data_IF_599476898602
#
_entry.id   IF_599476898602
#
_cell.length_a   1.000
_cell.length_b   1.000
_cell.length_c   1.000
_cell.angle_alpha   90.00
_cell.angle_beta   90.00
_cell.angle_gamma   90.00
#
_symmetry.space_group_name_H-M   'P 1'
#
loop_
_entity.id
_entity.type
_entity.pdbx_description
1 polymer ?
#
# COMPACT_ATOMS: atom_id res chain seq x y z
N UNK A 1 -5.29 -5.34 -18.33
CA UNK A 1 -6.30 -5.08 -18.03
C UNK A 1 -6.56 -4.75 -16.63
N UNK A 2 -6.65 -3.38 -16.52
CA UNK A 2 -6.81 -2.75 -15.16
C UNK A 2 -7.16 -3.99 -13.92
N UNK A 3 -6.37 -3.69 -13.06
CA UNK A 3 -7.16 -4.74 -11.70
C UNK A 3 -8.68 -4.36 -11.88
N UNK A 4 -9.25 -5.77 -12.00
CA UNK A 4 -11.21 -5.03 -12.62
C UNK A 4 -11.98 -4.62 -11.34
N UNK A 5 -12.35 -3.54 -11.57
CA UNK A 5 -13.44 -3.03 -10.17
C UNK A 5 -14.13 -3.85 -9.73
N UNK A 6 -14.24 -5.33 -10.60
CA UNK A 6 -15.06 -5.90 -10.14
C UNK A 6 -14.62 -6.89 -9.13
N UNK A 7 -13.55 -6.81 -8.16
CA UNK A 7 -12.98 -7.58 -7.03
C UNK A 7 -12.69 -6.66 -6.34
N UNK A 8 -13.34 -5.35 -6.05
CA UNK A 8 -13.16 -4.14 -5.30
C UNK A 8 -14.73 -4.68 -4.76
N UNK A 9 -14.58 -4.51 -3.57
CA UNK A 9 -16.46 -4.53 -2.92
C UNK A 9 -16.85 -3.42 -2.98
N UNK A 10 -18.61 -3.33 -3.42
CA UNK A 10 -19.11 -2.01 -3.28
C UNK A 10 -19.04 -1.44 -2.14
N UNK A 11 -19.20 -2.20 -1.05
CA UNK A 11 -19.03 -1.68 0.34
C UNK A 11 -17.56 -0.71 0.74
N UNK A 12 -16.43 -1.71 -0.09
CA UNK A 12 -15.26 -0.82 -0.02
C UNK A 12 -15.16 0.84 -0.29
N UNK A 13 -16.00 0.69 -1.27
CA UNK A 13 -16.39 2.43 -1.80
C UNK A 13 -17.29 3.08 -1.18
N UNK A 14 -18.47 2.25 -0.82
CA UNK A 14 -19.76 3.21 -0.02
C UNK A 14 -18.99 3.41 1.25
N UNK A 15 -18.61 2.88 1.96
CA UNK A 15 -17.58 2.95 3.07
C UNK A 15 -16.65 4.49 3.19
N UNK A 16 -15.56 4.28 1.88
CA UNK A 16 -15.39 6.02 1.46
C UNK A 16 -15.85 7.01 1.23
N UNK A 17 -16.93 6.97 0.30
CA UNK A 17 -17.96 8.14 -0.02
C UNK A 17 -18.75 8.65 1.06
N UNK A 18 -19.18 7.12 2.08
CA UNK A 18 -20.17 8.18 3.54
C UNK A 18 -19.19 8.71 4.29
N UNK A 19 -17.58 8.02 4.54
CA UNK A 19 -16.95 8.17 5.68
C UNK A 19 -16.04 10.13 4.62
N UNK A 20 -16.08 9.86 3.82
CA UNK A 20 -15.79 11.12 3.24
C UNK A 20 -16.64 12.48 3.32
N UNK A 21 -18.14 12.39 3.13
CA UNK A 21 -18.98 12.91 3.25
C UNK A 21 -19.08 13.50 4.75
N UNK A 22 -19.04 12.48 6.02
CA UNK A 22 -19.02 12.64 6.69
C UNK A 22 -17.76 13.84 7.59
N UNK A 23 -17.02 13.34 6.89
CA UNK A 23 -15.73 14.53 7.32
C UNK A 23 -16.11 15.62 7.08
N UNK A 24 -16.32 16.03 5.84
CA UNK A 24 -16.24 17.37 4.95
C UNK A 24 -17.52 18.24 5.73
N UNK A 25 -18.01 17.40 6.86
CA UNK A 25 -19.80 17.89 7.60
C UNK A 25 -18.53 18.39 8.99
N UNK A 26 -17.90 18.05 8.98
CA UNK A 26 -16.85 18.09 10.22
C UNK A 26 -15.70 18.98 10.10
N UNK A 27 -15.41 19.92 10.83
CA UNK A 27 -13.42 20.86 10.59
C UNK A 27 -12.53 19.98 10.21
N UNK A 28 -12.72 18.39 10.50
CA UNK A 28 -11.75 17.55 10.21
C UNK A 28 -11.53 17.24 8.57
N UNK A 29 -11.94 17.77 7.58
CA UNK A 29 -11.44 17.97 6.69
C UNK A 29 -9.83 18.58 6.23
N UNK A 30 -8.98 18.10 7.32
CA UNK A 30 -7.50 18.67 7.26
C UNK A 30 -6.59 18.38 6.32
N UNK A 31 -7.46 18.03 4.73
CA UNK A 31 -6.86 17.44 3.49
C UNK A 31 -6.87 19.00 2.63
N UNK A 32 -5.76 20.09 2.38
CA UNK A 32 -6.09 21.46 1.91
C UNK A 32 -6.45 20.95 0.64
N UNK A 33 -6.27 20.02 -0.51
CA UNK A 33 -6.54 20.11 -2.33
C UNK A 33 -8.33 19.76 -2.08
N UNK A 34 -8.47 18.32 -0.75
CA UNK A 34 -9.57 17.80 -0.81
C UNK A 34 -10.44 18.95 -0.32
N UNK A 35 -10.29 19.28 0.89
CA UNK A 35 -11.63 21.00 1.08
C UNK A 35 -11.49 21.86 0.21
N UNK A 36 -10.38 21.96 -0.61
CA UNK A 36 -10.87 23.20 -1.49
C UNK A 36 -11.73 22.62 -2.86
N UNK A 37 -11.06 21.22 -3.17
CA UNK A 37 -11.75 20.76 -4.65
C UNK A 37 -13.77 20.49 -4.17
N UNK A 38 -13.89 19.65 -2.35
CA UNK A 38 -14.98 20.02 -2.09
C UNK A 38 -16.06 21.17 -2.04
N UNK A 39 -15.19 21.85 -1.06
CA UNK A 39 -15.61 23.11 -1.08
C UNK A 39 -16.67 23.98 -2.67
N UNK A 40 -15.86 23.88 -3.86
CA UNK A 40 -16.03 24.05 -4.61
C UNK A 40 -17.01 23.70 -5.59
N UNK A 41 -16.68 22.02 -5.53
CA UNK A 41 -17.07 21.24 -6.72
C UNK A 41 -16.81 19.99 -6.24
N UNK A 42 -18.18 19.64 -5.38
CA UNK A 42 -17.98 18.64 -4.34
C UNK A 42 -18.63 17.16 -5.38
N UNK A 43 -19.30 17.48 -6.76
CA UNK A 43 -19.81 16.54 -7.72
C UNK A 43 -18.56 16.11 -8.62
N UNK A 44 -17.51 16.91 -8.14
CA UNK A 44 -16.61 16.94 -9.13
C UNK A 44 -15.45 15.73 -8.67
N UNK A 45 -15.26 15.64 -7.63
CA UNK A 45 -14.51 14.47 -7.15
C UNK A 45 -14.70 12.78 -7.63
N UNK A 46 -13.92 12.27 -7.94
CA UNK A 46 -14.03 11.17 -8.39
C UNK A 46 -12.78 10.10 -7.55
N UNK A 47 -13.28 8.42 -7.12
CA UNK A 47 -12.56 7.55 -6.89
C UNK A 47 -12.30 6.70 -7.87
N UNK A 48 -10.83 6.96 -8.04
CA UNK A 48 -10.12 5.86 -9.14
C UNK A 48 -9.22 4.95 -8.63
N UNK A 49 -8.73 3.79 -9.70
CA UNK A 49 -7.84 3.20 -9.68
C UNK A 49 -7.63 2.31 -8.35
N UNK A 50 -8.90 1.17 -7.52
CA UNK A 50 -8.83 1.22 -6.65
C UNK A 50 -7.87 -0.01 -6.83
N UNK A 51 -6.92 -0.11 -5.30
CA UNK A 51 -6.11 -1.71 -5.63
C UNK A 51 -5.93 -1.96 -3.68
N UNK A 52 -5.68 -2.87 -3.61
CA UNK A 52 -5.19 -3.69 -2.39
C UNK A 52 -4.42 -3.08 -1.31
N UNK A 53 -4.01 -2.76 0.03
CA UNK A 53 -3.56 -2.70 0.85
C UNK A 53 -2.69 -3.93 1.55
N UNK A 54 -1.59 -3.79 1.54
CA UNK A 54 -0.81 -4.93 2.69
C UNK A 54 0.29 -4.01 3.18
N UNK A 55 0.19 -4.23 4.75
CA UNK A 55 0.60 -4.06 5.93
C UNK A 55 2.01 -4.86 6.39
N UNK A 56 3.25 -4.76 6.07
CA UNK A 56 4.26 -5.21 7.28
C UNK A 56 4.31 -3.93 8.40
N UNK A 57 3.80 -4.92 9.58
CA UNK A 57 3.88 -3.85 11.19
C UNK A 57 5.99 -4.34 11.45
N UNK A 58 6.01 -3.31 11.99
CA UNK A 58 7.14 -3.32 12.75
C UNK A 58 7.46 -4.66 13.66
N UNK A 59 6.10 -4.67 13.96
CA UNK A 59 6.52 -5.81 15.31
C UNK A 59 6.94 -7.22 14.71
N UNK A 60 6.24 -7.40 13.38
CA UNK A 60 6.74 -8.54 12.45
C UNK A 60 8.41 -8.53 12.02
N UNK A 61 8.34 -7.33 10.97
CA UNK A 61 9.92 -7.20 11.15
C UNK A 61 10.65 -7.33 12.39
N UNK A 62 10.69 -6.81 13.29
CA UNK A 62 11.73 -7.04 14.39
C UNK A 62 11.44 -8.88 15.21
N UNK A 63 10.42 -9.33 14.87
CA UNK A 63 10.44 -10.35 15.55
C UNK A 63 11.16 -11.30 14.16
N UNK A 64 11.07 -11.11 12.78
CA UNK A 64 11.55 -11.75 11.69
C UNK A 64 13.17 -11.65 12.06
N UNK A 65 13.97 -10.60 12.58
CA UNK A 65 15.29 -10.01 12.23
C UNK A 65 15.89 -10.27 14.00
N UNK A 66 15.14 -10.82 14.88
CA UNK A 66 15.83 -11.14 16.26
C UNK A 66 16.15 -13.38 15.83
N UNK A 67 16.94 -13.75 15.95
CA UNK A 67 17.52 -14.73 15.46
C UNK A 67 16.75 -15.64 16.71
N UNK A 68 15.60 -16.93 15.83
CA UNK A 68 15.65 -17.80 17.15
C UNK A 68 16.68 -17.84 18.14
N UNK A 69 16.64 -17.91 19.58
CA UNK A 69 17.68 -18.49 20.39
C UNK A 69 17.62 -19.99 20.32
N UNK A 70 17.16 -20.71 19.54
CA UNK A 70 17.60 -22.05 19.59
C UNK A 70 17.72 -22.75 18.10
N UNK A 71 18.47 -21.79 17.10
CA UNK A 71 19.55 -23.09 16.27
C UNK A 71 20.90 -22.19 15.45
N UNK A 72 21.91 -21.54 16.13
CA UNK A 72 22.92 -21.65 15.21
C UNK A 72 23.11 -22.44 13.65
N UNK A 73 22.16 -22.10 13.02
CA UNK A 73 22.34 -22.40 11.47
C UNK A 73 23.33 -21.55 10.93
N UNK A 74 24.46 -22.11 9.89
CA UNK A 74 25.35 -21.24 8.97
C UNK A 74 24.52 -19.91 8.60
N UNK A 75 25.28 -18.60 8.59
CA UNK A 75 25.30 -17.87 8.32
C UNK A 75 24.83 -17.40 6.61
N UNK A 76 24.84 -18.63 6.17
CA UNK A 76 24.76 -18.56 4.70
C UNK A 76 23.64 -18.83 4.02
N UNK A 77 22.51 -19.41 5.00
CA UNK A 77 21.22 -19.84 4.48
C UNK A 77 20.28 -19.73 5.33
N UNK A 78 20.16 -18.05 5.70
CA UNK A 78 18.42 -17.77 6.16
C UNK A 78 17.72 -17.68 4.91
N UNK A 79 17.13 -18.96 5.20
CA UNK A 79 15.91 -18.42 4.14
C UNK A 79 14.49 -17.52 4.48
N UNK A 80 15.10 -16.36 3.94
CA UNK A 80 13.77 -15.62 3.99
C UNK A 80 12.19 -16.15 3.95
N UNK A 81 11.24 -15.76 4.95
CA UNK A 81 10.00 -16.61 4.92
C UNK A 81 9.73 -15.28 3.92
N UNK A 82 8.49 -16.16 2.61
CA UNK A 82 7.37 -15.68 2.25
C UNK A 82 6.89 -14.10 2.47
N UNK A 83 7.07 -13.24 1.42
CA UNK A 83 6.06 -11.91 1.88
C UNK A 83 5.02 -11.87 2.18
N UNK A 84 4.31 -12.95 1.77
CA UNK A 84 2.89 -13.27 1.57
C UNK A 84 2.61 -13.56 2.66
N UNK A 85 3.42 -14.60 3.83
CA UNK A 85 2.95 -14.68 4.83
C UNK A 85 3.35 -13.89 6.23
N UNK A 86 3.54 -12.77 5.77
CA UNK A 86 4.30 -11.76 6.92
C UNK A 86 3.21 -10.23 6.74
N UNK A 87 3.20 -10.22 5.78
CA UNK A 87 2.54 -8.54 4.99
C UNK A 87 0.92 -9.35 5.29
N UNK A 88 -0.12 -8.32 5.92
CA UNK A 88 -0.98 -8.09 6.13
C UNK A 88 -2.21 -7.75 5.29
N UNK A 89 -3.29 -8.20 4.58
CA UNK A 89 -4.24 -7.76 3.59
C UNK A 89 -4.97 -6.38 4.35
N UNK A 90 -4.39 -5.33 4.32
CA UNK A 90 -5.74 -4.28 5.29
C UNK A 90 -6.84 -4.12 4.49
N UNK A 91 -7.72 -4.25 3.43
CA UNK A 91 -8.48 -3.53 2.32
C UNK A 91 -7.66 -2.84 1.08
N UNK A 92 -8.32 -1.87 0.70
CA UNK A 92 -8.48 -0.79 -0.17
C UNK A 92 -8.01 0.81 -0.17
N UNK A 93 -7.18 0.74 -1.26
CA UNK A 93 -6.98 2.10 -1.14
C UNK A 93 -7.76 2.86 -2.75
N UNK A 94 -8.39 4.13 -2.72
CA UNK A 94 -8.67 4.65 -3.39
C UNK A 94 -7.79 5.81 -4.17
N UNK A 95 -7.50 6.17 -5.43
CA UNK A 95 -7.38 7.60 -5.79
C UNK A 95 -8.58 8.46 -5.54
N UNK A 96 -7.81 9.49 -5.37
CA UNK A 96 -9.02 10.75 -5.36
C UNK A 96 -8.51 11.68 -6.72
N UNK A 97 -9.40 12.07 -7.24
CA UNK A 97 -8.88 13.11 -8.50
C UNK A 97 -10.07 14.41 -8.17
N UNK A 98 -9.96 15.34 -8.64
CA UNK A 98 -10.65 16.58 -9.23
C UNK A 98 -11.10 16.55 -10.64
N UNK A 99 -11.96 16.67 -11.55
CA UNK A 99 -12.32 16.23 -12.37
C UNK A 99 -11.55 17.53 -13.47
N UNK A 100 -11.38 18.54 -13.25
CA UNK A 100 -9.98 19.58 -13.43
C UNK A 100 -8.32 19.66 -13.34
N UNK A 101 -7.83 17.67 -12.88
CA UNK A 101 -7.05 17.92 -12.55
C UNK A 101 -6.35 16.72 -13.10
N UNK A 102 -5.47 16.63 -13.75
CA UNK A 102 -5.10 14.79 -14.29
C UNK A 102 -4.63 14.50 -13.34
N UNK A 103 -4.13 15.00 -12.26
CA UNK A 103 -3.18 13.77 -11.16
C UNK A 103 -4.17 14.06 -9.89
N UNK A 104 -3.83 12.81 -9.24
CA UNK A 104 -4.82 12.86 -8.04
C UNK A 104 -4.69 13.57 -6.72
N UNK A 105 -5.53 14.36 -6.37
CA UNK A 105 -5.42 15.20 -5.04
C UNK A 105 -5.34 14.61 -3.82
N UNK A 106 -5.68 13.27 -3.78
CA UNK A 106 -5.38 12.79 -2.53
C UNK A 106 -5.60 11.38 -2.77
N UNK A 107 -5.64 10.51 -1.49
CA UNK A 107 -6.29 9.08 -1.51
C UNK A 107 -6.77 8.83 -0.23
N UNK A 108 -8.10 7.75 -0.47
CA UNK A 108 -8.77 7.45 0.50
C UNK A 108 -8.51 6.06 1.02
N UNK A 109 -8.40 5.54 2.16
CA UNK A 109 -7.98 4.01 2.81
C UNK A 109 -9.41 3.86 3.22
N UNK A 110 -10.10 2.25 2.64
CA UNK A 110 -11.17 1.51 3.20
C UNK A 110 -10.42 0.33 3.76
N UNK A 111 -10.77 0.27 5.14
CA UNK A 111 -10.19 -0.98 6.34
C UNK A 111 -10.79 -1.75 6.30
N UNK A 112 -10.75 -3.25 6.55
CA UNK A 112 -11.73 -4.29 7.31
C UNK A 112 -11.86 -3.63 8.30
N UNK A 113 -13.24 -3.69 9.26
CA UNK A 113 -13.60 -3.89 10.37
C UNK A 113 -13.59 -5.00 10.99
N UNK A 114 -13.44 -5.11 12.31
CA UNK A 114 -13.70 -6.50 13.24
C UNK A 114 -15.38 -6.99 13.11
N UNK A 115 -16.31 -6.51 12.89
CA UNK A 115 -17.61 -6.47 13.09
C UNK A 115 -17.93 -6.99 11.36
N UNK A 116 -17.21 -7.26 10.53
CA UNK A 116 -17.15 -7.17 9.22
C UNK A 116 -17.88 -5.97 8.32
N UNK A 117 -17.33 -5.98 7.00
CA UNK A 117 -17.37 -4.97 5.99
C UNK A 117 -15.84 -3.71 6.33
N UNK A 118 -16.37 -2.47 5.45
CA UNK A 118 -15.47 -1.45 5.68
C UNK A 118 -15.58 -0.05 6.03
N UNK A 119 -14.66 0.51 6.99
CA UNK A 119 -14.71 1.50 6.94
C UNK A 119 -13.25 2.53 6.53
N UNK A 120 -13.78 4.19 6.08
CA UNK A 120 -12.84 4.94 5.70
C UNK A 120 -12.24 4.94 7.02
N UNK A 121 -10.78 4.57 7.06
CA UNK A 121 -9.66 4.61 7.89
C UNK A 121 -8.68 6.57 8.07
N UNK A 122 -8.65 6.45 6.72
CA UNK A 122 -7.82 7.51 6.11
C UNK A 122 -8.11 8.11 4.91
N UNK A 123 -7.44 9.90 4.85
CA UNK A 123 -7.29 10.22 3.80
C UNK A 123 -6.12 10.81 3.87
N UNK A 124 -5.30 10.93 2.71
CA UNK A 124 -3.83 11.36 2.46
C UNK A 124 -3.78 12.62 1.45
N UNK A 125 -3.06 12.84 1.43
CA UNK A 125 -2.53 13.67 0.24
C UNK A 125 -0.89 13.85 0.47
N UNK A 126 -0.40 14.09 -0.67
CA UNK A 126 1.37 14.67 -0.64
C UNK A 126 1.93 13.87 -1.83
N UNK A 127 3.38 14.04 -1.62
CA UNK A 127 4.16 12.96 -2.79
C UNK A 127 3.85 11.73 -3.21
N UNK A 128 3.58 10.78 -2.10
CA UNK A 128 2.91 9.11 -2.69
C UNK A 128 1.59 8.94 -3.24
N UNK A 129 0.55 10.04 -3.22
CA UNK A 129 -0.36 10.47 -4.11
C UNK A 129 0.05 10.39 -5.32
N UNK A 130 0.48 11.56 -5.36
CA UNK A 130 0.74 12.20 -7.18
C UNK A 130 1.77 11.09 -7.88
N UNK A 131 2.92 10.16 -6.78
CA UNK A 131 3.78 8.77 -7.15
C UNK A 131 2.49 7.91 -7.72
N UNK A 132 1.70 7.77 -7.38
CA UNK A 132 0.73 6.74 -7.27
C UNK A 132 0.61 6.20 -8.85
N UNK A 133 0.13 7.01 -9.63
CA UNK A 133 -0.08 6.67 -10.98
C UNK A 133 1.43 6.66 -11.89
N UNK A 134 2.30 7.16 -11.13
CA UNK A 134 3.59 6.80 -11.89
C UNK A 134 4.29 5.75 -11.76
N UNK A 135 4.13 5.20 -10.59
CA UNK A 135 4.09 3.39 -9.90
C UNK A 135 3.10 2.24 -11.24
N UNK A 136 1.60 3.02 -11.15
CA UNK A 136 0.90 2.06 -11.76
C UNK A 136 0.85 1.86 -12.94
N UNK A 137 1.72 3.17 -13.84
CA UNK A 137 2.31 3.53 -15.41
C UNK A 137 3.57 2.45 -15.71
N UNK A 138 4.38 2.19 -14.54
CA UNK A 138 5.66 1.79 -15.17
C UNK A 138 5.63 0.58 -15.93
N UNK A 139 6.40 0.25 -16.99
CA UNK A 139 6.29 -0.97 -17.63
C UNK A 139 6.41 -1.75 -17.24
N UNK A 140 6.92 -2.36 -16.29
CA UNK A 140 6.66 -3.69 -15.44
C UNK A 140 5.41 -4.02 -15.10
N UNK A 141 4.81 -3.02 -14.42
CA UNK A 141 3.90 -3.14 -14.04
C UNK A 141 2.76 -3.13 -15.19
N UNK A 142 2.29 -2.19 -15.87
CA UNK A 142 1.63 -2.29 -16.58
C UNK A 142 1.57 -3.43 -17.15
N UNK A 143 2.52 -3.75 -17.64
CA UNK A 143 2.86 -5.66 -18.22
C UNK A 143 2.02 -6.44 -17.71
N UNK A 144 2.51 -6.14 -16.28
CA UNK A 144 1.29 -7.13 -15.16
C UNK A 144 0.60 -7.43 -15.04
N UNK A 145 -0.08 -5.72 -14.83
CA UNK A 145 -1.79 -5.85 -14.80
C UNK A 145 -2.00 -6.12 -16.43
N UNK A 146 -1.82 -5.85 -17.76
CA UNK A 146 -2.01 -6.11 -19.02
C UNK A 146 -2.41 -7.52 -19.64
N UNK A 147 -1.46 -8.06 -19.08
CA UNK A 147 -1.07 -10.01 -19.77
C UNK A 147 -2.08 -10.57 -19.41
N UNK A 148 -3.73 -10.51 -18.82
CA UNK A 148 -4.64 -11.14 -18.31
C UNK A 148 -5.79 -11.02 -19.50
N UNK A 149 -5.46 -11.51 -20.42
CA UNK A 149 -6.94 -12.21 -21.47
C UNK A 149 -6.74 -13.47 -22.09
N UNK A 150 -5.34 -14.12 -21.81
CA UNK A 150 -5.79 -15.01 -22.79
C UNK A 150 -5.06 -16.42 -22.11
N UNK A 151 -4.01 -16.14 -20.73
CA UNK A 151 -3.73 -17.35 -19.78
C UNK A 151 -4.33 -16.93 -18.44
N UNK A 152 -4.81 -18.10 -18.02
CA UNK A 152 -5.35 -17.71 -16.66
C UNK A 152 -4.27 -17.54 -15.33
N UNK A 153 -3.20 -16.67 -15.66
CA UNK A 153 -2.16 -16.11 -14.26
C UNK A 153 -2.45 -14.69 -14.36
N UNK A 154 -3.45 -14.52 -13.55
CA UNK A 154 -3.83 -13.17 -12.72
C UNK A 154 -2.65 -12.46 -12.00
N UNK A 155 -2.51 -11.23 -12.03
CA UNK A 155 -1.67 -10.80 -11.24
C UNK A 155 -2.22 -9.39 -10.73
N UNK A 156 -1.77 -9.67 -9.68
CA UNK A 156 -3.04 -8.31 -8.65
C UNK A 156 -1.92 -7.66 -7.72
N UNK A 157 -1.88 -5.96 -7.90
CA UNK A 157 -0.36 -5.21 -7.95
C UNK A 157 -1.41 -4.69 -6.21
N UNK A 158 -0.83 -4.57 -5.28
CA UNK A 158 -1.15 -4.37 -3.84
C UNK A 158 0.11 -3.20 -3.11
N UNK A 159 -0.45 -2.33 -2.83
CA UNK A 159 0.51 -1.19 -2.24
C UNK A 159 1.37 -1.62 -0.88
N UNK A 160 2.19 -2.60 -0.84
CA UNK A 160 2.92 -2.42 0.62
C UNK A 160 3.14 -1.58 1.10
N UNK A 161 3.06 -1.54 2.48
CA UNK A 161 3.01 -0.46 3.45
C UNK A 161 4.16 -0.88 4.62
N UNK A 162 4.88 -0.37 4.78
CA UNK A 162 5.73 -0.51 6.38
C UNK A 162 5.96 0.85 7.09
N UNK A 163 4.74 1.46 7.82
CA UNK A 163 4.78 3.00 8.27
C UNK A 163 6.20 3.04 9.34
N UNK A 164 6.14 2.65 9.61
CA UNK A 164 7.44 2.92 10.70
C UNK A 164 8.77 2.75 10.61
N UNK A 165 8.97 2.21 9.39
CA UNK A 165 10.61 2.64 8.51
C UNK A 165 9.98 3.94 7.49
N UNK A 166 8.44 4.12 7.09
CA UNK A 166 8.96 5.44 5.80
C UNK A 166 9.02 4.69 4.82
N UNK A 167 8.40 3.44 4.31
CA UNK A 167 8.50 2.67 3.20
C UNK A 167 7.10 2.51 2.51
N UNK A 168 6.88 2.58 1.52
CA UNK A 168 5.99 2.35 0.60
C UNK A 168 6.26 1.72 -1.11
N UNK A 169 5.34 1.15 -1.15
CA UNK A 169 5.99 -0.17 -2.44
C UNK A 169 4.60 -0.74 -3.23
N UNK A 170 4.83 -0.47 -4.65
CA UNK A 170 3.79 -1.48 -5.75
C UNK A 170 4.40 -3.14 -5.46
N UNK A 171 3.58 -3.67 -4.94
CA UNK A 171 4.02 -5.47 -5.07
C UNK A 171 2.95 -5.79 -5.79
N UNK A 172 3.72 -6.44 -6.48
CA UNK A 172 2.84 -7.30 -7.71
C UNK A 172 2.78 -8.74 -7.70
N UNK A 173 2.18 -9.44 -7.57
CA UNK A 173 1.57 -10.44 -6.63
C UNK A 173 1.25 -11.35 -7.58
N UNK A 174 2.05 -12.30 -8.58
CA UNK A 174 1.46 -13.31 -9.75
C UNK A 174 0.99 -14.79 -8.79
N UNK A 175 0.52 -15.71 -9.35
CA UNK A 175 0.17 -17.07 -8.68
C UNK A 175 1.45 -17.31 -8.75
N UNK A 176 2.14 -17.37 -9.18
CA UNK A 176 3.67 -17.46 -9.27
C UNK A 176 4.35 -16.58 -8.74
N UNK A 177 4.95 -17.03 -7.11
CA UNK A 177 5.25 -16.63 -6.54
C UNK A 177 6.46 -15.86 -6.70
N UNK A 178 7.55 -16.89 -7.65
CA UNK A 178 8.97 -16.12 -8.02
C UNK A 178 8.93 -14.83 -9.10
N UNK A 179 7.83 -14.80 -9.59
CA UNK A 179 7.67 -13.93 -10.51
C UNK A 179 7.22 -12.40 -10.14
N UNK A 180 6.82 -12.42 -8.76
CA UNK A 180 6.44 -11.45 -7.83
C UNK A 180 7.45 -10.38 -7.90
N UNK A 181 7.38 -9.00 -7.60
CA UNK A 181 8.37 -8.11 -7.76
C UNK A 181 7.35 -6.88 -6.79
N UNK A 182 8.44 -5.86 -6.12
CA UNK A 182 8.29 -5.03 -5.41
C UNK A 182 8.80 -3.62 -6.59
N UNK A 183 7.85 -2.58 -6.64
CA UNK A 183 8.64 -1.37 -7.01
C UNK A 183 8.72 -0.55 -6.12
N UNK A 184 9.54 -0.04 -5.38
CA UNK A 184 9.67 1.18 -4.70
C UNK A 184 8.91 2.24 -4.99
N UNK A 185 8.57 2.92 -4.11
CA UNK A 185 7.47 4.52 -4.69
C UNK A 185 8.58 6.00 -4.08
N UNK A 186 9.77 5.47 -3.43
CA UNK A 186 10.87 6.38 -2.90
C UNK A 186 11.97 5.50 -2.81
N UNK A 187 12.82 6.49 -3.04
CA UNK A 187 14.61 6.28 -2.81
C UNK A 187 15.14 5.86 -1.45
N UNK A 188 14.59 5.90 -0.16
CA UNK A 188 15.06 5.99 0.94
C UNK A 188 15.64 4.99 1.19
N UNK A 189 15.01 3.43 1.08
CA UNK A 189 15.72 2.34 1.10
C UNK A 189 16.02 1.66 0.20
N UNK A 190 15.47 1.61 -0.96
CA UNK A 190 15.60 1.02 -2.05
C UNK A 190 15.23 1.60 -3.10
N UNK A 191 16.08 2.04 -4.80
CA UNK A 191 15.90 2.58 -5.27
C UNK A 191 14.59 2.59 -6.09
N UNK A 192 13.61 3.96 -6.03
CA UNK A 192 12.12 4.18 -6.53
C UNK A 192 12.37 4.02 -8.28
N UNK A 193 11.04 3.41 -8.65
CA UNK A 193 10.42 2.52 -9.19
C UNK A 193 11.68 1.89 -10.21
N UNK A 194 12.41 1.03 -9.36
CA UNK A 194 12.98 -0.09 -9.84
C UNK A 194 12.67 -1.55 -9.11
N UNK A 195 12.23 -2.61 -10.19
CA UNK A 195 11.78 -3.42 -10.19
C UNK A 195 12.86 -4.63 -8.46
N UNK A 196 12.65 -4.98 -7.65
CA UNK A 196 12.93 -5.46 -6.72
C UNK A 196 12.42 -6.55 -6.05
N UNK A 197 13.35 -7.78 -5.84
CA UNK A 197 12.73 -9.20 -5.65
C UNK A 197 12.30 -9.01 -4.14
N UNK A 198 11.30 -9.73 -4.01
CA UNK A 198 10.31 -9.80 -2.53
C UNK A 198 11.52 -10.24 -1.49
N UNK A 199 12.15 -10.87 -1.56
CA UNK A 199 13.30 -11.30 -0.94
C UNK A 199 14.49 -9.74 -0.14
N UNK A 200 14.83 -9.40 -1.26
CA UNK A 200 15.75 -8.33 -1.80
C UNK A 200 15.43 -7.07 -0.92
N UNK A 201 13.88 -6.73 -1.21
CA UNK A 201 12.37 -5.93 -0.28
C UNK A 201 12.88 -5.87 1.28
N UNK A 202 12.55 -7.55 1.26
CA UNK A 202 12.34 -7.72 2.74
C UNK A 202 13.51 -8.11 3.48
N UNK A 203 14.59 -8.01 2.91
CA UNK A 203 15.97 -7.89 3.61
C UNK A 203 16.21 -6.59 4.20
N UNK A 204 15.77 -5.86 3.10
CA UNK A 204 16.23 -3.99 3.49
C UNK A 204 15.05 -3.40 4.36
N UNK A 205 13.67 -4.12 4.59
CA UNK A 205 12.91 -3.21 5.49
C UNK A 205 13.12 -3.81 6.88
N UNK A 206 13.59 -5.31 7.22
CA UNK A 206 14.59 -5.97 8.29
C UNK A 206 15.44 -5.02 8.66
N UNK A 207 16.50 -4.83 7.89
CA UNK A 207 17.59 -4.06 8.43
C UNK A 207 16.90 -2.08 8.86
N UNK A 208 16.32 -2.21 7.84
CA UNK A 208 15.57 -0.37 8.87
C UNK A 208 14.78 -0.65 9.90
N UNK A 209 14.21 -1.68 10.11
CA UNK A 209 13.31 -1.67 11.16
C UNK A 209 14.42 -2.30 12.47
N UNK A 210 15.60 -2.20 12.36
CA UNK A 210 16.44 -1.96 14.02
C UNK A 210 17.24 -1.32 13.89
N UNK A 211 16.99 0.21 13.09
CA UNK A 211 16.91 1.45 13.46
C UNK A 211 16.22 2.26 13.80
N UNK A 212 15.10 1.82 14.11
CA UNK A 212 13.70 2.57 14.83
C UNK A 212 14.25 1.71 15.98
N UNK A 213 14.17 3.45 17.08
CA UNK A 213 14.26 3.45 18.62
C UNK A 213 12.75 2.44 19.06
N UNK A 214 13.28 2.11 20.19
CA UNK A 214 12.09 1.61 20.88
C UNK A 214 12.02 2.30 22.43
N UNK A 215 11.28 3.47 22.68
CA UNK A 215 10.68 3.63 23.85
C UNK A 215 10.42 2.89 25.08
N UNK A 216 11.55 1.88 25.18
CA UNK A 216 11.90 1.06 26.35
C UNK A 216 13.11 1.58 27.59
N UNK A 217 13.61 2.86 26.87
CA UNK A 217 14.25 3.70 28.14
C UNK A 217 14.09 5.01 28.71
N UNK A 218 12.65 4.97 28.29
CA UNK A 218 11.77 6.44 29.26
C UNK A 218 11.03 6.46 30.13
N UNK A 219 10.36 4.80 30.15
CA UNK A 219 9.24 5.11 31.00
C UNK A 219 9.94 4.27 32.26
N UNK A 220 10.74 5.25 33.10
CA UNK A 220 11.03 5.24 34.37
C UNK A 220 10.96 6.15 35.77
#
# INVERSE_FOLDING_TARGET
MTISAADCPDDARDAVLAGMAKRARTRGFATPKLNFAHRKHPQDLQLCAPHRMALLPLSTLRRLAKPDGCAAKDPAKIELIALSSVATILGWRFLIYDRNVVEPIAAAHAVFTDQGGYRLAELNEGPYVTGSPKALQAPSVRRAISSDRDDDKSSEPLLLLAPAIYFAGLWIRHQDTDKDFILPMDSNLLPAFVDVKPTEALTALLQASLAVPTDSATAG
#
